data_IF_095589580116
#
_entry.id   IF_095589580116
#
_cell.length_a   1.000
_cell.length_b   1.000
_cell.length_c   1.000
_cell.angle_alpha   90.00
_cell.angle_beta   90.00
_cell.angle_gamma   90.00
#
_symmetry.space_group_name_H-M   'P 1'
#
loop_
_entity.id
_entity.type
_entity.pdbx_description
1 polymer ?
#
# COMPACT_ATOMS: atom_id res chain seq x y z
N UNK A 1 14.95 -6.66 -9.32
CA UNK A 1 13.85 -7.58 -8.81
C UNK A 1 13.04 -6.87 -8.22
N UNK A 2 11.78 -7.06 -8.43
CA UNK A 2 10.21 -5.91 -7.69
C UNK A 2 9.76 -7.35 -7.06
N UNK A 3 9.20 -6.35 -5.03
CA UNK A 3 8.59 -6.71 -4.49
C UNK A 3 7.40 -5.42 -4.20
N UNK A 4 5.79 -6.67 -4.40
CA UNK A 4 4.88 -5.61 -4.24
C UNK A 4 4.76 -5.81 -2.42
N UNK A 5 4.36 -4.90 -2.01
CA UNK A 5 3.92 -5.13 -0.26
C UNK A 5 2.68 -4.26 -0.29
N UNK A 6 1.64 -5.50 0.18
CA UNK A 6 0.32 -5.07 0.15
C UNK A 6 -0.22 -4.73 1.56
N UNK A 7 -0.17 -3.73 2.28
CA UNK A 7 -0.17 -2.93 3.28
C UNK A 7 -1.69 -2.90 3.31
N UNK A 8 -2.64 -3.35 4.83
CA UNK A 8 -4.24 -3.29 5.24
C UNK A 8 -4.50 -4.62 5.10
N UNK A 9 -5.74 -4.93 5.06
CA UNK A 9 -6.34 -5.74 5.46
C UNK A 9 -7.65 -5.42 4.63
N UNK A 10 -8.23 -6.84 4.78
CA UNK A 10 -9.91 -6.89 3.62
C UNK A 10 -10.40 -7.73 3.42
N UNK A 11 -11.11 -8.01 3.06
CA UNK A 11 -12.74 -9.90 2.56
C UNK A 11 -12.05 -10.01 1.35
N UNK A 12 -10.86 -9.55 0.69
CA UNK A 12 -10.19 -9.64 -0.86
C UNK A 12 -9.17 -10.25 -0.43
N UNK A 13 -8.49 -10.25 0.61
CA UNK A 13 -6.74 -10.91 0.76
C UNK A 13 -7.05 -12.44 0.43
N UNK A 14 -7.87 -13.51 0.78
CA UNK A 14 -7.76 -14.49 0.47
C UNK A 14 -7.86 -14.79 -1.25
N UNK A 15 -8.42 -14.12 -2.21
CA UNK A 15 -8.88 -13.86 -3.65
C UNK A 15 -7.25 -13.09 -4.41
N UNK A 16 -6.68 -12.43 -3.47
CA UNK A 16 -5.42 -11.59 -3.77
C UNK A 16 -4.65 -13.12 -3.85
N UNK A 17 -3.83 -13.41 -2.50
CA UNK A 17 -3.38 -14.33 -2.17
C UNK A 17 -3.19 -15.84 -3.33
N UNK A 18 -4.63 -16.33 -3.33
CA UNK A 18 -4.93 -17.51 -5.02
C UNK A 18 -4.29 -16.66 -6.20
N UNK A 19 -4.65 -15.04 -6.33
CA UNK A 19 -4.03 -14.37 -7.38
C UNK A 19 -2.38 -14.63 -7.54
N UNK A 20 -1.52 -14.36 -6.43
CA UNK A 20 -0.43 -14.35 -6.85
C UNK A 20 0.31 -15.36 -6.77
N UNK A 21 -0.88 -17.11 -6.09
CA UNK A 21 0.09 -18.34 -6.41
C UNK A 21 -0.43 -18.42 -7.87
N UNK A 22 -1.38 -18.03 -8.09
CA UNK A 22 -2.04 -18.54 -9.71
C UNK A 22 -1.22 -17.78 -10.80
N UNK A 23 -0.56 -16.77 -10.27
CA UNK A 23 0.59 -15.81 -11.53
C UNK A 23 2.06 -16.04 -11.11
N UNK A 24 2.40 -17.22 -10.39
CA UNK A 24 3.91 -17.32 -9.71
C UNK A 24 4.52 -16.56 -9.10
N UNK A 25 3.96 -15.75 -8.65
CA UNK A 25 3.98 -14.10 -7.57
C UNK A 25 4.15 -14.65 -6.28
N UNK A 26 4.03 -15.90 -5.70
CA UNK A 26 4.12 -15.88 -4.51
C UNK A 26 5.74 -15.57 -3.63
N UNK A 27 6.34 -15.60 -4.35
CA UNK A 27 7.96 -15.03 -3.74
C UNK A 27 7.76 -13.19 -3.71
N UNK A 28 7.06 -12.59 -4.16
CA UNK A 28 7.47 -11.59 -4.86
C UNK A 28 5.81 -10.34 -4.09
N UNK A 29 5.37 -10.94 -3.51
CA UNK A 29 3.99 -10.49 -2.78
C UNK A 29 4.22 -10.27 -1.09
N UNK A 30 4.04 -9.55 -1.22
CA UNK A 30 4.27 -9.35 1.21
C UNK A 30 3.24 -8.85 1.23
N UNK A 31 2.51 -9.46 2.03
CA UNK A 31 1.04 -9.43 2.94
C UNK A 31 1.28 -8.92 3.74
N UNK A 32 1.52 -7.54 4.60
CA UNK A 32 1.86 -7.17 5.60
C UNK A 32 0.68 -6.95 6.95
N UNK A 33 -0.12 -7.29 6.25
CA UNK A 33 -1.91 -6.79 7.15
C UNK A 33 -1.82 -5.37 7.43
N UNK A 34 -2.92 -4.88 8.55
CA UNK A 34 -3.20 -3.36 8.81
C UNK A 34 -2.03 -2.71 9.53
N UNK A 35 -1.38 -1.76 9.15
CA UNK A 35 -1.03 -0.83 9.65
C UNK A 35 -1.46 0.61 9.96
N UNK A 36 -0.83 0.83 11.32
CA UNK A 36 -1.49 2.31 11.91
C UNK A 36 0.35 3.78 11.58
N UNK A 37 -0.98 4.30 11.69
CA UNK A 37 -0.05 5.97 11.52
C UNK A 37 1.30 5.99 12.94
N UNK A 38 0.63 4.84 13.78
CA UNK A 38 1.61 5.17 15.18
C UNK A 38 2.70 3.69 15.28
N UNK A 39 3.49 3.37 16.05
CA UNK A 39 4.05 2.79 15.99
C UNK A 39 2.99 2.13 17.20
N UNK A 40 2.92 0.20 16.67
CA UNK A 40 1.83 -0.55 17.64
C UNK A 40 3.12 -1.26 18.70
N UNK A 41 2.98 -0.34 19.55
CA UNK A 41 3.65 -0.74 21.45
C UNK A 41 2.64 -1.50 21.27
N UNK A 42 2.56 -2.76 21.17
CA UNK A 42 1.78 -4.02 22.14
C UNK A 42 1.39 -4.95 21.85
N UNK A 43 0.53 -5.00 20.56
CA UNK A 43 -0.13 -5.59 19.87
C UNK A 43 0.20 -6.73 18.97
N UNK A 44 0.80 -7.50 19.20
CA UNK A 44 0.34 -8.90 18.16
C UNK A 44 1.19 -9.35 16.98
N UNK A 45 2.07 -8.05 16.75
CA UNK A 45 2.39 -8.13 15.80
C UNK A 45 3.25 -7.03 15.16
N UNK A 46 4.86 -7.55 14.88
CA UNK A 46 6.14 -6.61 14.81
C UNK A 46 5.25 -5.84 13.46
N UNK A 47 4.01 -5.19 12.91
CA UNK A 47 4.02 -4.25 12.06
C UNK A 47 4.53 -2.95 12.30
N UNK A 48 5.65 -2.62 11.12
CA UNK A 48 6.11 -1.29 10.84
C UNK A 48 4.82 -0.30 10.58
N UNK A 49 5.45 0.77 11.57
CA UNK A 49 4.16 2.37 10.74
C UNK A 49 3.77 2.15 9.96
N UNK A 50 3.19 3.20 9.07
CA UNK A 50 2.78 3.71 7.94
C UNK A 50 3.91 4.65 7.44
N UNK A 51 4.09 5.64 8.42
CA UNK A 51 5.27 6.17 7.48
C UNK A 51 6.42 5.32 7.53
N UNK A 52 6.72 5.00 8.25
CA UNK A 52 7.91 3.82 7.74
C UNK A 52 8.00 2.84 6.74
N UNK A 53 6.58 1.73 6.80
CA UNK A 53 6.76 1.37 5.65
C UNK A 53 6.92 2.16 4.24
N UNK A 54 6.06 3.66 3.88
CA UNK A 54 5.89 4.19 2.97
C UNK A 54 7.43 4.76 2.86
N UNK A 55 8.20 5.12 3.32
CA UNK A 55 9.83 5.46 3.55
C UNK A 55 10.66 4.64 3.18
N UNK A 56 10.29 2.97 2.91
CA UNK A 56 11.17 2.30 2.72
C UNK A 56 10.90 1.70 1.64
N UNK A 57 9.37 2.19 0.88
CA UNK A 57 9.35 1.99 -0.77
C UNK A 57 10.37 2.49 -1.68
N UNK A 58 10.00 2.07 -3.26
CA UNK A 58 10.60 2.79 -3.82
C UNK A 58 9.55 3.67 -4.69
N UNK A 59 8.37 3.04 -4.99
CA UNK A 59 6.86 3.55 -5.40
C UNK A 59 5.67 3.06 -4.67
N UNK A 60 4.94 4.25 -4.81
CA UNK A 60 3.49 3.74 -4.25
C UNK A 60 2.34 3.73 -5.92
N UNK A 61 1.29 2.48 -5.49
CA UNK A 61 0.91 2.09 -6.64
C UNK A 61 -1.20 2.28 -6.00
N UNK A 62 -1.82 2.87 -6.80
CA UNK A 62 -2.99 2.43 -6.27
C UNK A 62 -3.96 2.61 -7.94
N UNK A 63 -4.41 1.27 -8.06
CA UNK A 63 -4.89 0.93 -9.36
C UNK A 63 -6.79 1.24 -8.90
N UNK A 64 -6.90 1.88 -7.92
CA UNK A 64 -8.36 2.32 -7.94
C UNK A 64 -9.16 3.31 -8.81
N UNK A 65 -9.95 3.04 -9.21
CA UNK A 65 -11.08 3.75 -10.58
C UNK A 65 -11.66 4.82 -9.75
N UNK A 66 -11.28 4.42 -8.44
CA UNK A 66 -12.59 5.58 -7.70
C UNK A 66 -11.86 5.68 -6.36
N UNK A 67 -11.64 6.73 -6.07
CA UNK A 67 -11.29 7.54 -4.96
C UNK A 67 -11.85 8.21 -4.47
N UNK A 68 -12.39 8.15 -2.77
CA UNK A 68 -12.54 9.34 -2.09
C UNK A 68 -12.34 10.78 -2.39
N UNK A 69 -10.88 10.62 -1.49
CA UNK A 69 -10.32 11.73 -1.49
C UNK A 69 -8.83 10.62 -1.94
N UNK A 70 -8.11 9.89 -1.90
CA UNK A 70 -7.14 9.53 -2.36
C UNK A 70 -5.68 9.59 -0.94
N UNK A 71 -6.25 9.60 0.37
CA UNK A 71 -5.23 9.84 1.17
C UNK A 71 -3.79 9.21 0.89
N UNK A 72 -4.12 7.81 1.39
CA UNK A 72 -2.91 7.36 1.15
C UNK A 72 -1.86 7.86 -0.20
N UNK A 73 -2.45 8.33 -1.20
CA UNK A 73 -1.51 8.86 -2.37
C UNK A 73 -0.83 9.92 -1.66
N UNK A 74 -1.40 10.94 -1.09
CA UNK A 74 -0.83 12.25 -0.71
C UNK A 74 -0.38 11.75 0.44
N UNK A 75 -0.28 10.62 1.65
CA UNK A 75 1.04 10.25 2.57
C UNK A 75 2.05 9.95 1.25
N UNK A 76 1.89 9.35 0.28
CA UNK A 76 2.98 8.61 -0.29
C UNK A 76 3.76 9.79 -0.78
N UNK A 77 3.16 10.39 -1.32
CA UNK A 77 3.78 11.97 -2.08
C UNK A 77 4.37 12.12 -0.61
N UNK A 78 3.86 12.78 0.41
CA UNK A 78 4.56 13.13 1.77
C UNK A 78 5.74 13.38 2.30
N UNK A 79 5.91 11.80 2.17
CA UNK A 79 7.21 10.50 2.46
C UNK A 79 7.93 10.33 0.84
N UNK A 80 7.78 11.28 -0.18
CA UNK A 80 8.55 11.77 -1.32
C UNK A 80 8.84 10.81 -2.17
N UNK A 81 7.76 9.75 -2.11
CA UNK A 81 7.43 8.53 -3.22
C UNK A 81 6.83 8.90 -3.95
N UNK A 82 7.72 8.98 -5.83
CA UNK A 82 6.92 8.50 -7.00
C UNK A 82 5.97 7.89 -6.62
N UNK A 83 4.06 8.68 -7.08
CA UNK A 83 2.88 7.62 -6.83
C UNK A 83 2.40 7.50 -8.31
N UNK A 84 1.67 5.99 -8.43
CA UNK A 84 0.98 5.80 -9.68
C UNK A 84 -0.34 5.86 -9.42
N UNK A 85 -1.49 6.18 -9.90
CA UNK A 85 -2.47 6.06 -9.86
C UNK A 85 -3.79 5.98 -10.96
N UNK A 86 -4.50 5.85 -10.57
CA UNK A 86 -5.83 5.89 -11.51
C UNK A 86 -7.05 6.51 -11.54
N UNK A 87 -7.29 7.29 -10.27
CA UNK A 87 -7.95 8.32 -10.06
C UNK A 87 -7.31 9.01 -8.43
N UNK A 88 -7.27 10.47 -8.25
CA UNK A 88 -7.22 10.54 -7.17
C UNK A 88 -7.25 11.91 -7.03
N UNK A 89 -8.82 12.40 -6.43
CA UNK A 89 -9.40 13.64 -6.46
C UNK A 89 -8.32 15.22 -6.01
N UNK A 90 -7.29 14.43 -4.80
CA UNK A 90 -6.25 15.45 -3.90
C UNK A 90 -5.11 15.70 -4.53
N UNK A 91 -5.17 15.55 -6.07
CA UNK A 91 -3.63 15.81 -6.81
C UNK A 91 -4.62 15.80 -8.30
N UNK A 92 -5.54 15.93 -8.66
CA UNK A 92 -6.24 15.99 -9.87
C UNK A 92 -6.52 17.46 -10.12
N UNK A 93 -5.83 18.53 -10.85
CA UNK A 93 -6.11 19.62 -11.08
C UNK A 93 -4.83 20.39 -10.80
N UNK A 94 -3.71 19.63 -10.09
CA UNK A 94 -2.41 20.79 -9.68
C UNK A 94 -1.61 20.89 -10.61
N UNK A 95 -1.85 19.98 -12.29
CA UNK A 95 -0.92 20.84 -12.79
C UNK A 95 -0.85 22.36 -13.59
#
# INVERSE_FOLDING_TARGET
>A
DVVVVLVGSGPEEPELRRLADRLGLGGRVRFVGESTHEESRGQGADVPDLPSLLSAMDALASPSPEEAFGLALVEGLASGLPVLYASCPAVEGLD
#
